data_IF_102352211281
#
_entry.id   IF_102352211281
#
_cell.length_a   1.000
_cell.length_b   1.000
_cell.length_c   1.000
_cell.angle_alpha   90.00
_cell.angle_beta   90.00
_cell.angle_gamma   90.00
#
_symmetry.space_group_name_H-M   'P 1'
#
loop_
_entity.id
_entity.type
_entity.pdbx_description
1 polymer ?
#
# COMPACT_ATOMS: atom_id res chain seq x y z
N UNK A 1 14.06 4.20 -6.72
CA UNK A 1 15.17 3.70 -6.77
C UNK A 1 15.10 2.83 -8.96
N UNK A 2 13.74 2.01 -8.69
CA UNK A 2 14.23 0.79 -10.31
C UNK A 2 13.98 0.96 -11.09
N UNK A 3 13.13 2.72 -11.55
CA UNK A 3 12.54 2.61 -13.18
C UNK A 3 13.60 3.47 -13.51
N UNK A 4 14.46 4.45 -13.17
CA UNK A 4 15.65 4.76 -13.51
C UNK A 4 16.74 3.69 -14.24
N UNK A 5 16.75 2.57 -13.22
CA UNK A 5 17.77 2.04 -13.86
C UNK A 5 17.36 0.72 -14.78
N UNK A 6 16.35 0.44 -14.73
CA UNK A 6 15.33 -0.13 -15.98
C UNK A 6 15.71 0.67 -17.19
N UNK A 7 15.43 1.51 -17.33
CA UNK A 7 14.95 2.96 -18.15
C UNK A 7 16.75 2.65 -18.60
N UNK A 8 17.82 3.11 -18.02
CA UNK A 8 18.91 2.75 -18.43
C UNK A 8 19.36 1.61 -19.28
N UNK A 9 19.11 0.50 -18.61
CA UNK A 9 19.40 -0.76 -18.94
C UNK A 9 19.07 -1.56 -20.37
N UNK A 10 17.66 -0.45 -20.59
CA UNK A 10 17.24 -0.90 -21.84
C UNK A 10 18.26 0.12 -22.79
N UNK A 11 18.29 1.21 -22.37
CA UNK A 11 19.02 2.12 -23.39
C UNK A 11 20.32 1.15 -23.90
N UNK A 12 21.18 0.93 -22.73
CA UNK A 12 22.24 -0.12 -22.99
C UNK A 12 22.58 -1.48 -23.66
N UNK A 13 21.68 -1.98 -23.60
CA UNK A 13 20.83 -2.69 -23.91
C UNK A 13 20.54 -2.81 -25.63
N UNK A 14 20.03 -2.23 -26.05
CA UNK A 14 19.72 -1.22 -27.27
C UNK A 14 21.06 -1.06 -28.10
N UNK A 15 21.88 0.30 -27.53
CA UNK A 15 23.52 -0.18 -28.13
C UNK A 15 24.29 -1.03 -28.03
N UNK A 16 23.93 -2.08 -27.31
CA UNK A 16 24.69 -3.17 -27.42
C UNK A 16 24.37 -4.04 -28.72
N UNK A 17 23.08 -4.19 -28.92
CA UNK A 17 22.87 -4.70 -29.99
C UNK A 17 23.07 -4.13 -30.97
N UNK A 18 22.39 -2.82 -31.21
CA UNK A 18 23.27 -2.24 -32.65
C UNK A 18 25.09 -1.85 -32.51
N UNK A 19 25.81 -2.11 -31.58
CA UNK A 19 27.04 -1.99 -31.61
C UNK A 19 27.54 -3.67 -32.34
N UNK A 20 27.23 -4.53 -31.63
CA UNK A 20 26.78 -6.12 -32.03
C UNK A 20 26.70 -6.37 -33.30
N UNK A 21 25.65 -5.39 -33.65
CA UNK A 21 25.18 -5.88 -35.49
C UNK A 21 26.31 -4.76 -36.48
N UNK A 22 26.99 -4.26 -35.88
CA UNK A 22 27.76 -2.97 -36.70
C UNK A 22 29.30 -3.81 -36.68
N UNK A 23 29.59 -4.22 -35.99
CA UNK A 23 30.77 -5.13 -35.51
C UNK A 23 30.64 -6.60 -35.76
N UNK A 24 29.33 -7.37 -36.42
CA UNK A 24 29.27 -8.42 -36.48
C UNK A 24 29.80 -9.38 -35.57
N UNK A 25 29.29 -8.87 -33.96
CA UNK A 25 29.62 -9.50 -33.02
C UNK A 25 28.28 -10.39 -32.40
N UNK A 26 27.62 -11.71 -32.62
CA UNK A 26 26.68 -12.16 -32.08
C UNK A 26 26.53 -12.56 -30.35
N UNK A 27 27.68 -12.72 -29.83
CA UNK A 27 27.56 -12.38 -28.50
C UNK A 27 26.93 -11.20 -27.89
N UNK A 28 27.19 -9.95 -28.33
CA UNK A 28 27.39 -8.58 -28.22
C UNK A 28 25.68 -8.49 -28.33
N UNK A 29 25.24 -8.74 -29.13
CA UNK A 29 24.28 -8.47 -29.87
C UNK A 29 23.04 -9.60 -28.55
N UNK A 30 23.31 -10.42 -28.40
CA UNK A 30 22.61 -11.57 -27.64
C UNK A 30 22.65 -10.93 -25.81
N UNK A 31 23.79 -10.26 -25.53
CA UNK A 31 23.42 -9.45 -24.50
C UNK A 31 23.03 -8.23 -23.97
N UNK A 32 22.74 -7.50 -25.54
CA UNK A 32 22.25 -7.02 -25.76
C UNK A 32 20.45 -6.79 -25.37
N UNK A 33 20.25 -8.04 -26.44
CA UNK A 33 18.88 -8.10 -26.03
C UNK A 33 18.23 -8.67 -24.64
N UNK A 34 18.89 -9.32 -24.27
CA UNK A 34 18.72 -10.28 -22.52
C UNK A 34 18.56 -8.87 -21.93
N UNK A 35 20.00 -8.11 -21.99
CA UNK A 35 19.65 -6.78 -20.91
C UNK A 35 18.55 -6.04 -21.26
N UNK A 36 18.08 -5.87 -22.24
CA UNK A 36 16.94 -4.88 -22.99
C UNK A 36 15.52 -5.56 -22.20
N UNK A 37 15.48 -6.63 -22.71
CA UNK A 37 14.38 -7.96 -22.09
C UNK A 37 14.01 -8.12 -20.51
N UNK A 38 14.94 -7.89 -19.54
CA UNK A 38 15.15 -8.49 -18.43
C UNK A 38 14.87 -6.79 -18.22
N UNK A 39 14.90 -5.89 -18.50
CA UNK A 39 14.55 -4.38 -18.38
C UNK A 39 13.41 -3.94 -18.11
N UNK A 40 12.59 -4.21 -19.43
CA UNK A 40 11.35 -4.34 -19.95
C UNK A 40 10.56 -5.20 -18.74
N UNK A 41 10.84 -6.47 -18.64
CA UNK A 41 9.78 -7.58 -17.87
C UNK A 41 9.90 -6.79 -16.75
N UNK A 42 11.15 -6.36 -16.18
CA UNK A 42 10.81 -5.89 -14.61
C UNK A 42 10.10 -4.48 -14.34
N UNK A 43 9.97 -3.93 -15.76
CA UNK A 43 9.06 -2.59 -15.94
C UNK A 43 7.78 -2.95 -15.59
N UNK A 44 7.05 -4.25 -16.81
CA UNK A 44 5.94 -4.44 -16.47
C UNK A 44 5.64 -5.03 -15.27
N UNK A 45 6.10 -5.96 -14.25
CA UNK A 45 6.14 -5.97 -12.76
C UNK A 45 6.28 -4.95 -12.03
N UNK A 46 7.41 -3.97 -12.17
CA UNK A 46 6.63 -2.27 -11.50
C UNK A 46 5.24 -1.70 -11.52
N UNK A 47 4.97 -2.04 -12.94
CA UNK A 47 3.43 -1.56 -13.21
C UNK A 47 2.41 -1.63 -12.67
N UNK A 48 2.44 -3.30 -12.70
CA UNK A 48 1.55 -3.85 -12.35
C UNK A 48 1.06 -4.04 -11.07
N UNK A 49 2.56 -4.53 -10.24
CA UNK A 49 2.02 -3.89 -8.66
C UNK A 49 1.91 -2.48 -8.64
N UNK A 50 2.19 -1.38 -9.58
CA UNK A 50 1.17 -0.54 -9.03
C UNK A 50 -0.05 -0.12 -9.29
N UNK A 51 -0.44 -0.66 -10.30
CA UNK A 51 -2.08 -1.48 -10.63
C UNK A 51 -2.71 -2.03 -9.41
N UNK A 52 -2.15 -2.94 -9.27
CA UNK A 52 -2.61 -3.38 -7.72
C UNK A 52 -2.70 -2.91 -6.67
N UNK A 53 -2.10 -1.59 -6.55
CA UNK A 53 -2.02 -0.82 -5.15
C UNK A 53 -3.10 -0.20 -5.52
N UNK A 54 -3.39 0.95 -6.86
CA UNK A 54 -4.17 1.59 -7.11
C UNK A 54 -5.70 1.13 -7.09
N UNK A 55 -5.74 -0.17 -7.45
CA UNK A 55 -7.03 -1.03 -7.04
C UNK A 55 -7.60 -0.94 -5.84
N UNK A 56 -6.23 -1.46 -4.80
CA UNK A 56 -7.09 -1.92 -3.50
C UNK A 56 -6.98 -0.20 -2.95
N UNK A 57 -6.33 0.72 -3.45
CA UNK A 57 -6.61 2.08 -2.74
C UNK A 57 -8.56 2.77 -3.59
N UNK A 58 -8.75 2.63 -4.46
CA UNK A 58 -9.93 2.47 -5.14
C UNK A 58 -10.63 1.56 -4.41
N UNK A 59 -10.76 0.45 -4.30
CA UNK A 59 -11.71 -0.19 -3.24
C UNK A 59 -11.70 0.19 -1.95
N UNK A 60 -10.49 0.69 -0.78
CA UNK A 60 -11.03 1.09 0.29
C UNK A 60 -11.59 3.07 0.46
N UNK A 61 -11.18 3.85 -0.59
CA UNK A 61 -12.11 4.86 -1.26
C UNK A 61 -13.58 4.84 -0.90
N UNK A 62 -13.54 3.45 -2.17
CA UNK A 62 -15.19 3.19 -2.83
C UNK A 62 -15.93 2.77 -0.69
N UNK A 63 -15.79 1.84 -0.25
CA UNK A 63 -15.58 1.08 1.65
C UNK A 63 -15.97 2.71 2.15
N UNK A 64 -14.98 3.36 1.74
CA UNK A 64 -15.12 4.70 2.89
C UNK A 64 -16.29 5.50 2.26
N UNK A 65 -16.68 5.80 1.36
CA UNK A 65 -17.47 6.28 0.74
C UNK A 65 -19.21 6.04 1.21
N UNK A 66 -19.27 4.29 1.16
CA UNK A 66 -20.07 4.03 1.45
C UNK A 66 -20.49 4.03 3.06
N UNK A 67 -19.91 3.89 3.75
CA UNK A 67 -19.22 3.97 5.04
C UNK A 67 -20.21 5.74 5.50
N UNK A 68 -19.72 6.54 5.11
CA UNK A 68 -19.97 8.26 4.77
C UNK A 68 -21.22 7.88 4.49
N UNK A 69 -22.24 7.50 3.49
CA UNK A 69 -23.63 7.33 2.56
C UNK A 69 -24.13 7.00 3.87
N UNK A 70 -24.02 5.76 4.75
CA UNK A 70 -24.91 5.11 5.91
C UNK A 70 -24.83 6.31 7.31
N UNK A 71 -23.85 6.83 7.38
CA UNK A 71 -23.53 7.97 8.19
C UNK A 71 -24.45 9.58 7.98
N UNK A 72 -24.88 9.15 6.63
CA UNK A 72 -26.02 10.77 6.33
C UNK A 72 -27.40 10.18 7.06
N UNK A 73 -27.32 9.25 7.33
CA UNK A 73 -28.93 9.04 8.11
C UNK A 73 -29.30 10.77 8.61
N UNK A 74 -30.32 11.07 9.05
CA UNK A 74 -30.63 11.80 9.40
C UNK A 74 -30.68 11.58 11.00
N UNK A 75 -29.92 12.92 11.56
CA UNK A 75 -29.41 13.07 13.31
C UNK A 75 -31.02 13.11 13.85
N UNK A 76 -30.87 11.87 14.74
CA UNK A 76 -31.96 11.69 15.39
C UNK A 76 -32.44 13.11 16.38
N UNK A 77 -33.62 13.27 16.46
CA UNK A 77 -33.88 14.27 16.69
C UNK A 77 -34.06 14.09 18.30
N UNK A 78 -32.98 15.54 18.32
CA UNK A 78 -32.80 15.53 19.78
C UNK A 78 -33.40 15.87 21.15
N UNK A 79 -34.62 16.05 20.77
CA UNK A 79 -35.90 16.34 21.69
C UNK A 79 -36.11 14.57 22.46
N UNK A 80 -34.93 14.23 23.42
CA UNK A 80 -35.46 13.62 24.21
C UNK A 80 -34.55 13.45 25.33
N UNK A 81 -35.15 13.99 26.63
CA UNK A 81 -34.45 14.04 28.13
C UNK A 81 -32.61 13.98 28.29
N UNK A 82 -31.99 14.79 29.15
CA UNK A 82 -31.02 13.93 29.92
C UNK A 82 -30.70 12.71 30.41
N UNK A 83 -30.10 11.59 30.14
CA UNK A 83 -29.60 10.96 30.30
C UNK A 83 -28.59 10.91 31.35
N UNK A 84 -29.39 10.22 32.71
CA UNK A 84 -28.38 10.35 33.73
C UNK A 84 -27.11 10.00 33.59
N UNK A 85 -26.42 11.18 33.77
CA UNK A 85 -24.33 11.14 33.70
C UNK A 85 -23.88 9.34 34.62
N UNK A 86 -24.05 8.68 33.43
CA UNK A 86 -23.06 7.41 33.81
C UNK A 86 -21.59 8.14 34.43
N UNK A 87 -21.11 7.54 35.73
CA UNK A 87 -20.28 8.09 36.10
C UNK A 87 -19.09 7.87 35.16
N UNK A 88 -18.53 8.98 34.30
CA UNK A 88 -17.17 8.56 33.12
C UNK A 88 -16.12 8.25 33.56
N UNK A 89 -15.62 6.65 34.10
CA UNK A 89 -14.61 6.52 34.39
C UNK A 89 -13.26 7.64 33.69
N UNK A 90 -12.57 8.32 34.44
CA UNK A 90 -11.91 9.22 33.24
C UNK A 90 -10.45 8.20 32.64
N UNK A 91 -10.22 8.82 31.97
CA UNK A 91 -9.71 8.00 30.49
C UNK A 91 -8.52 7.84 31.44
N UNK A 92 -7.61 8.28 32.25
CA UNK A 92 -6.55 7.97 33.63
C UNK A 92 -6.50 6.98 33.86
N UNK A 93 -8.05 6.49 34.66
CA UNK A 93 -8.29 5.46 35.45
C UNK A 93 -8.08 4.46 34.34
N UNK A 94 -8.69 4.28 33.51
CA UNK A 94 -8.55 3.11 32.48
C UNK A 94 -7.40 2.87 32.08
N UNK A 95 -6.29 4.12 31.61
CA UNK A 95 -4.88 3.61 31.14
C UNK A 95 -4.21 3.01 32.48
N UNK A 96 -4.30 3.88 33.58
CA UNK A 96 -3.62 2.74 34.94
C UNK A 96 -4.39 1.51 34.99
N UNK A 97 -5.63 1.05 34.77
CA UNK A 97 -6.13 -0.46 34.73
C UNK A 97 -5.23 -0.98 33.71
N UNK A 98 -5.01 -0.65 32.76
CA UNK A 98 -4.62 -1.36 31.57
C UNK A 98 -2.79 -1.63 31.95
N UNK A 99 -2.56 -0.71 32.03
CA UNK A 99 -1.09 -0.66 32.82
C UNK A 99 -1.15 -1.55 34.02
N UNK A 100 -1.90 -1.61 35.08
CA UNK A 100 -1.77 -2.66 35.87
C UNK A 100 -2.25 -4.07 35.57
N UNK A 101 -3.13 -4.20 34.93
CA UNK A 101 -3.00 -5.58 34.30
C UNK A 101 -1.96 -5.93 33.59
N UNK A 102 -1.43 -5.29 32.43
CA UNK A 102 0.02 -5.72 31.94
C UNK A 102 0.70 -5.56 32.45
N UNK A 103 1.23 -5.59 34.13
CA UNK A 103 1.97 -5.68 34.94
C UNK A 103 2.00 -7.15 35.78
N UNK A 104 0.52 -7.22 35.84
CA UNK A 104 -0.35 -8.47 37.07
C UNK A 104 -0.28 -9.58 36.28
N UNK A 105 0.05 -9.71 34.73
CA UNK A 105 -0.69 -10.65 34.07
C UNK A 105 -2.07 -11.35 34.30
N UNK A 106 -2.88 -11.20 34.89
CA UNK A 106 -4.09 -11.29 34.97
C UNK A 106 -4.80 -10.67 33.70
N UNK A 107 -5.09 -11.58 32.71
CA UNK A 107 -6.26 -11.45 31.55
C UNK A 107 -7.41 -11.92 32.48
N UNK A 108 -8.70 -11.08 32.29
CA UNK A 108 -9.95 -11.35 33.15
C UNK A 108 -10.34 -12.57 31.69
N UNK A 109 -10.54 -13.87 32.24
CA UNK A 109 -11.84 -14.84 31.70
C UNK A 109 -12.80 -14.33 32.34
N UNK A 110 -13.43 -14.26 31.36
CA UNK A 110 -14.66 -13.91 31.23
C UNK A 110 -15.92 -14.73 32.32
#
# INVERSE_FOLDING_TARGET
>A
MGSFKNQKDKVVGNAKEKIGEILNKENLIDEGRTQSETAEEKEKQYQARIDEIEDQQAEKEAKQQDLTQERKNPVPDRSKTPLPESEHIPDEQKIEEQRMKHYTGIEEKL
#
